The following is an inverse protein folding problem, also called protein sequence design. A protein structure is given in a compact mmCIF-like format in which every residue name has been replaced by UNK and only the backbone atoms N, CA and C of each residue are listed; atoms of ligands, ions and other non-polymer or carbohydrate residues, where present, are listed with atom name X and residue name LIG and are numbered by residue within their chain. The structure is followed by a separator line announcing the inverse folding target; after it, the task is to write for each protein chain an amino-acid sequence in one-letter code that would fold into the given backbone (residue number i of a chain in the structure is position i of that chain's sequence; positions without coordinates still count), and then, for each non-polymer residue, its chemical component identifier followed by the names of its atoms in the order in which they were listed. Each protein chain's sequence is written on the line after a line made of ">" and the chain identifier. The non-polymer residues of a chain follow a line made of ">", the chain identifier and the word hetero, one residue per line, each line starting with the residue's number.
data_IF_710036932923
#
_entry.id   IF_710036932923
#
_cell.length_a   1.000
_cell.length_b   1.000
_cell.length_c   1.000
_cell.angle_alpha   90.00
_cell.angle_beta   90.00
_cell.angle_gamma   90.00
#
_symmetry.space_group_name_H-M   'P 1'
#
loop_
_entity.id
_entity.type
_entity.pdbx_description
1 polymer ?
#
# COMPACT_ATOMS: atom_id res chain seq x y z
N UNK A 1 24.92 -40.75 9.41
CA UNK A 1 23.53 -40.43 9.77
C UNK A 1 24.14 -39.13 9.32
N UNK A 2 23.88 -38.65 8.08
CA UNK A 2 24.88 -37.32 7.55
C UNK A 2 23.89 -36.33 8.00
N UNK A 3 24.69 -35.36 8.84
CA UNK A 3 23.63 -33.71 8.84
C UNK A 3 23.81 -33.20 7.54
N UNK A 4 22.56 -33.23 7.16
CA UNK A 4 22.40 -32.37 5.39
C UNK A 4 22.71 -30.71 6.36
N UNK A 5 23.77 -30.29 6.04
CA UNK A 5 23.63 -28.96 5.80
C UNK A 5 22.46 -27.81 6.23
N UNK A 6 21.80 -27.26 7.07
CA UNK A 6 21.26 -26.26 7.36
C UNK A 6 22.22 -25.47 6.10
N UNK A 7 21.41 -25.39 4.84
CA UNK A 7 21.30 -24.50 3.63
C UNK A 7 20.19 -23.05 4.89
N UNK A 8 20.69 -22.37 5.35
CA UNK A 8 20.67 -21.17 5.54
C UNK A 8 20.72 -20.20 4.73
N UNK A 9 19.46 -20.45 4.01
CA UNK A 9 18.80 -19.76 2.71
C UNK A 9 19.03 -18.10 3.25
N UNK A 10 20.07 -17.94 2.80
CA UNK A 10 20.27 -15.93 2.22
C UNK A 10 19.36 -15.27 2.02
N UNK A 11 18.27 -15.94 1.72
CA UNK A 11 17.25 -15.44 1.13
C UNK A 11 16.24 -14.88 2.57
N UNK A 12 16.51 -14.67 3.94
CA UNK A 12 15.68 -13.70 4.26
C UNK A 12 15.55 -12.52 3.33
N UNK A 13 14.38 -12.14 2.40
CA UNK A 13 13.82 -11.66 1.84
C UNK A 13 13.58 -9.92 2.19
N UNK A 14 14.12 -9.12 2.36
CA UNK A 14 14.30 -7.93 2.46
C UNK A 14 12.56 -7.19 2.55
N UNK A 15 11.86 -8.35 3.56
CA UNK A 15 10.53 -7.46 3.79
C UNK A 15 10.44 -6.17 3.35
N UNK A 16 9.67 -5.52 2.45
CA UNK A 16 9.34 -4.11 2.15
C UNK A 16 7.98 -4.00 2.52
N UNK A 17 7.88 -2.96 3.44
CA UNK A 17 6.70 -2.98 3.96
C UNK A 17 5.50 -2.38 2.37
N UNK A 18 4.63 -2.51 2.70
CA UNK A 18 3.79 -2.24 1.40
C UNK A 18 2.36 -1.47 2.20
N UNK A 19 1.41 -0.64 0.89
CA UNK A 19 0.29 0.04 1.38
C UNK A 19 -0.27 -0.06 0.16
N UNK A 20 -1.49 -0.41 0.16
CA UNK A 20 -2.66 -0.93 -0.91
C UNK A 20 -3.53 0.07 -0.88
N UNK A 21 -3.84 0.75 -1.94
CA UNK A 21 -4.90 1.86 -2.12
C UNK A 21 -5.87 1.47 -2.67
N UNK A 22 -7.24 1.61 -2.56
CA UNK A 22 -8.32 0.98 -3.24
C UNK A 22 -9.28 2.70 -3.61
N UNK A 23 -9.06 2.63 -5.05
CA UNK A 23 -9.52 3.82 -5.63
C UNK A 23 -10.92 3.69 -6.15
N UNK A 24 -11.94 4.63 -6.18
CA UNK A 24 -13.32 4.33 -6.95
C UNK A 24 -14.16 6.04 -6.71
N UNK A 25 -14.48 6.22 -8.10
CA UNK A 25 -15.39 7.28 -8.40
C UNK A 25 -14.91 8.40 -7.31
N UNK A 26 -13.95 9.16 -6.98
CA UNK A 26 -13.57 10.15 -5.89
C UNK A 26 -13.48 9.90 -4.22
N UNK A 27 -12.95 8.94 -4.40
CA UNK A 27 -12.96 7.89 -2.76
C UNK A 27 -11.77 7.20 -3.39
N UNK A 28 -11.22 7.41 -1.94
CA UNK A 28 -10.39 6.04 -1.75
C UNK A 28 -9.75 5.23 -0.67
N UNK A 29 -9.74 4.06 -0.15
CA UNK A 29 -9.09 3.63 1.21
C UNK A 29 -7.63 2.85 1.37
N UNK A 30 -6.74 2.88 2.23
CA UNK A 30 -5.37 2.36 2.46
C UNK A 30 -5.57 1.44 3.60
N UNK A 31 -4.60 0.33 3.42
CA UNK A 31 -4.20 -0.21 4.48
C UNK A 31 -2.37 -0.85 4.21
N UNK A 32 -1.74 -0.58 5.15
CA UNK A 32 -0.19 -1.33 5.26
C UNK A 32 0.04 -2.27 5.72
N UNK A 33 0.29 -3.39 4.84
CA UNK A 33 0.69 -4.45 4.99
C UNK A 33 1.12 -5.30 6.68
N UNK A 34 1.57 -3.93 7.24
CA UNK A 34 2.16 -4.31 8.66
C UNK A 34 0.97 -3.54 9.75
N UNK A 35 -0.35 -3.82 8.75
CA UNK A 35 -1.34 -3.13 9.74
C UNK A 35 -1.14 -1.67 11.02
N UNK A 36 -0.16 -1.19 10.59
CA UNK A 36 0.29 0.39 11.24
C UNK A 36 -0.82 1.33 10.55
N UNK A 37 -1.19 1.34 9.45
CA UNK A 37 -1.97 2.50 8.94
C UNK A 37 -2.75 2.38 8.16
N UNK A 38 -4.04 2.71 8.02
CA UNK A 38 -5.04 2.57 7.22
C UNK A 38 -5.75 4.05 6.87
N UNK A 39 -6.64 4.71 6.19
CA UNK A 39 -7.12 5.64 5.82
C UNK A 39 -8.04 5.53 5.00
N UNK A 40 -8.82 6.59 4.74
CA UNK A 40 -9.85 6.73 3.89
C UNK A 40 -9.92 8.31 3.87
N UNK A 41 -10.39 8.63 2.69
CA UNK A 41 -10.75 9.88 1.71
C UNK A 41 -11.99 9.91 0.25
N UNK A 42 -12.99 10.79 0.71
CA UNK A 42 -13.92 11.17 -0.15
C UNK A 42 -13.74 12.33 -0.68
N UNK A 43 -13.94 13.06 -1.89
CA UNK A 43 -13.91 14.38 -2.17
C UNK A 43 -14.95 13.95 -4.05
N UNK A 44 -15.77 14.77 -3.97
CA UNK A 44 -16.38 14.53 -4.91
C UNK A 44 -16.21 15.88 -6.36
N UNK A 45 -14.77 16.31 -5.61
CA UNK A 45 -14.41 17.34 -6.28
C UNK A 45 -13.02 16.73 -7.07
N UNK A 46 -13.10 16.60 -8.58
CA UNK A 46 -11.86 15.47 -9.07
C UNK A 46 -10.62 16.40 -9.20
N UNK A 47 -10.27 17.36 -9.27
CA UNK A 47 -8.82 18.15 -9.18
C UNK A 47 -8.83 17.71 -7.61
N UNK A 48 -9.53 18.43 -6.56
CA UNK A 48 -9.17 18.28 -5.36
C UNK A 48 -8.67 16.83 -4.43
N UNK A 49 -9.32 15.87 -5.22
CA UNK A 49 -9.36 14.26 -4.93
C UNK A 49 -8.09 13.95 -5.67
N UNK A 50 -7.52 14.05 -6.69
CA UNK A 50 -6.55 13.93 -7.63
C UNK A 50 -5.20 14.54 -6.75
N UNK A 51 -5.52 15.77 -6.25
CA UNK A 51 -4.36 16.23 -5.01
C UNK A 51 -3.86 15.40 -4.02
N UNK A 52 -5.36 15.17 -3.63
CA UNK A 52 -5.25 14.85 -2.21
C UNK A 52 -4.48 13.31 -2.49
N UNK A 53 -5.00 12.49 -3.35
CA UNK A 53 -4.52 11.40 -3.64
C UNK A 53 -2.87 11.13 -3.76
N UNK A 54 -2.71 12.02 -4.61
CA UNK A 54 -0.94 12.46 -4.75
C UNK A 54 -0.23 12.34 -3.94
N UNK A 55 -0.58 13.33 -2.72
CA UNK A 55 -0.36 13.65 -1.29
C UNK A 55 -0.34 12.58 -0.37
N UNK A 56 -0.89 11.49 -0.42
CA UNK A 56 -1.33 10.33 0.06
C UNK A 56 0.01 9.82 -0.35
N UNK A 57 -0.10 9.31 -1.79
CA UNK A 57 0.91 8.46 -2.76
C UNK A 57 2.30 8.91 -2.12
N UNK A 58 2.64 10.21 -1.95
CA UNK A 58 3.78 10.76 -1.37
C UNK A 58 4.11 10.70 -0.07
N UNK A 59 3.35 10.64 0.99
CA UNK A 59 3.54 10.50 1.86
C UNK A 59 3.78 9.12 2.63
N UNK A 60 2.75 8.00 1.95
CA UNK A 60 3.59 6.40 2.10
C UNK A 60 4.67 6.30 1.62
N UNK A 61 5.18 6.80 0.42
CA UNK A 61 6.52 6.28 -0.01
C UNK A 61 7.35 6.75 1.02
N UNK A 62 7.36 8.18 1.65
CA UNK A 62 7.98 8.82 2.76
C UNK A 62 8.40 8.12 3.66
N UNK A 63 7.21 7.46 3.81
CA UNK A 63 7.18 6.59 5.40
C UNK A 63 8.25 4.98 4.75
N UNK A 64 8.25 4.84 3.82
CA UNK A 64 9.11 3.73 3.29
C UNK A 64 8.42 2.53 2.85
N UNK A 65 7.11 2.80 2.80
CA UNK A 65 5.81 1.81 1.94
C UNK A 65 6.10 1.49 0.19
N UNK A 66 5.67 0.69 -0.46
CA UNK A 66 5.65 0.42 -1.32
C UNK A 66 4.08 0.86 -1.71
N UNK A 67 3.91 1.07 -2.58
CA UNK A 67 2.55 1.97 -2.72
C UNK A 67 1.68 1.37 -4.13
N UNK A 68 0.87 0.51 -3.99
CA UNK A 68 -0.34 -0.38 -5.06
C UNK A 68 -1.35 0.09 -4.85
N UNK A 69 -1.62 1.06 -5.80
CA UNK A 69 -2.95 1.32 -6.75
C UNK A 69 -3.67 0.14 -7.31
N UNK A 70 -4.70 0.01 -6.99
CA UNK A 70 -6.15 -0.53 -7.42
C UNK A 70 -7.05 0.12 -7.70
N UNK A 71 -7.70 -0.08 -8.78
CA UNK A 71 -8.83 0.77 -9.42
C UNK A 71 -10.00 -0.15 -9.02
N UNK A 72 -11.06 0.30 -7.89
CA UNK A 72 -12.14 -0.95 -7.51
C UNK A 72 -13.05 -0.45 -8.45
N UNK A 73 -13.92 -1.37 -8.75
CA UNK A 73 -15.09 -0.69 -9.02
C UNK A 73 -16.19 -0.12 -8.14
N UNK A 74 -16.08 -0.47 -7.37
CA UNK A 74 -16.93 -0.52 -6.33
C UNK A 74 -18.23 0.29 -6.10
N UNK A 75 -19.42 0.03 -6.46
CA UNK A 75 -20.51 0.23 -6.69
C UNK A 75 -21.46 0.31 -5.38
N UNK A 76 -20.88 1.43 -4.67
CA UNK A 76 -21.61 1.89 -3.69
C UNK A 76 -23.33 2.43 -4.43
#
# INVERSE_FOLDING_TARGET
>A
MQATERQLDEAIGKYYPTATIWVSRGRYTYTTSDLRATGHFTEPDERKFRRQLALELRTLNQRGYFVKVQQTTIEG
#
